data_IF_579385646429
#
_entry.id   IF_579385646429
#
_cell.length_a   1.000
_cell.length_b   1.000
_cell.length_c   1.000
_cell.angle_alpha   90.00
_cell.angle_beta   90.00
_cell.angle_gamma   90.00
#
_symmetry.space_group_name_H-M   'P 1'
#
loop_
_entity.id
_entity.type
_entity.pdbx_description
1 polymer ?
#
# COMPACT_ATOMS: atom_id res chain seq x y z
N UNK A 1 -12.37 17.94 -31.06
CA UNK A 1 -12.40 16.98 -29.47
C UNK A 1 -13.73 16.93 -29.45
N UNK A 2 -14.60 17.35 -29.07
CA UNK A 2 -15.95 16.75 -28.32
C UNK A 2 -16.45 15.55 -28.97
N UNK A 3 -16.30 15.12 -30.61
CA UNK A 3 -17.08 14.43 -31.25
C UNK A 3 -16.03 13.17 -30.94
N UNK A 4 -14.51 13.11 -30.25
CA UNK A 4 -13.67 12.28 -29.95
C UNK A 4 -14.34 11.96 -28.46
N UNK A 5 -14.77 12.41 -27.57
CA UNK A 5 -15.31 12.09 -26.08
C UNK A 5 -16.69 11.77 -26.23
N UNK A 6 -17.34 11.97 -27.41
CA UNK A 6 -19.12 11.19 -27.38
C UNK A 6 -18.92 10.04 -27.95
N UNK A 7 -17.35 10.04 -28.58
CA UNK A 7 -16.86 8.37 -29.04
C UNK A 7 -16.93 7.50 -28.35
N UNK A 8 -15.50 8.23 -27.28
CA UNK A 8 -14.73 7.13 -25.90
C UNK A 8 -16.01 7.17 -25.33
N UNK A 9 -16.90 7.73 -24.83
CA UNK A 9 -18.33 7.45 -24.38
C UNK A 9 -19.29 6.04 -24.58
N UNK A 10 -19.38 6.22 -25.92
CA UNK A 10 -20.10 5.57 -27.12
C UNK A 10 -19.59 4.10 -26.45
N UNK A 11 -17.91 4.37 -26.75
CA UNK A 11 -16.92 3.15 -26.84
C UNK A 11 -18.07 2.28 -25.46
N UNK A 12 -17.00 3.07 -24.42
CA UNK A 12 -16.96 2.63 -23.06
C UNK A 12 -18.83 1.60 -22.28
N UNK A 13 -19.91 2.51 -23.65
CA UNK A 13 -21.12 2.10 -23.14
C UNK A 13 -21.13 0.37 -23.62
N UNK A 14 -20.51 -0.01 -24.62
CA UNK A 14 -20.54 -1.00 -25.80
C UNK A 14 -19.38 -2.27 -25.44
N UNK A 15 -18.48 -1.81 -24.73
CA UNK A 15 -17.76 -2.66 -24.25
C UNK A 15 -18.09 -2.88 -22.70
N UNK A 16 -18.53 -4.54 -21.98
CA UNK A 16 -18.88 -4.99 -20.86
C UNK A 16 -17.83 -4.70 -20.06
N UNK A 17 -16.54 -5.26 -20.42
CA UNK A 17 -14.99 -5.09 -20.13
C UNK A 17 -14.72 -4.36 -19.02
N UNK A 18 -14.69 -2.91 -20.67
CA UNK A 18 -13.85 -1.68 -19.39
C UNK A 18 -15.29 -1.02 -18.95
N UNK A 19 -16.41 -1.49 -19.43
CA UNK A 19 -17.22 -0.56 -17.91
C UNK A 19 -17.48 -1.18 -16.49
N UNK A 20 -16.94 -2.85 -16.78
CA UNK A 20 -16.70 -3.42 -15.25
C UNK A 20 -15.37 -3.16 -14.39
N UNK A 21 -14.10 -2.96 -15.54
CA UNK A 21 -13.03 -2.36 -14.90
C UNK A 21 -13.43 -0.73 -14.62
N UNK A 22 -14.13 0.20 -14.94
CA UNK A 22 -14.46 1.44 -14.30
C UNK A 22 -15.71 1.84 -13.15
N UNK A 23 -16.45 0.84 -13.00
CA UNK A 23 -17.11 0.39 -12.16
C UNK A 23 -17.31 -0.08 -11.34
N UNK A 24 -17.58 -1.61 -10.86
CA UNK A 24 -17.99 -2.09 -10.23
C UNK A 24 -17.02 -3.37 -9.74
N UNK A 25 -15.74 -3.07 -11.12
CA UNK A 25 -14.57 -4.37 -10.15
C UNK A 25 -13.71 -3.32 -9.22
N UNK A 26 -13.54 -1.85 -9.08
CA UNK A 26 -12.94 -1.73 -8.23
C UNK A 26 -13.57 -1.31 -6.84
N UNK A 27 -14.59 -1.45 -6.74
CA UNK A 27 -15.71 -1.43 -6.08
C UNK A 27 -15.24 -2.62 -4.86
N UNK A 28 -15.77 -3.85 -5.53
CA UNK A 28 -15.27 -5.09 -5.31
C UNK A 28 -14.51 -5.53 -4.90
N UNK A 29 -12.89 -4.76 -5.94
CA UNK A 29 -12.14 -5.10 -4.89
C UNK A 29 -11.52 -4.62 -3.88
N UNK A 30 -11.70 -3.10 -3.62
CA UNK A 30 -11.38 -2.19 -2.18
C UNK A 30 -12.46 -3.40 -1.14
N UNK A 31 -13.49 -3.89 -1.14
CA UNK A 31 -14.50 -4.18 -0.48
C UNK A 31 -13.96 -5.75 -0.24
N UNK A 32 -13.50 -6.41 -1.20
CA UNK A 32 -12.78 -7.86 -1.05
C UNK A 32 -11.74 -7.78 0.23
N UNK A 33 -10.40 -6.74 -0.76
CA UNK A 33 -9.42 -6.96 0.36
C UNK A 33 -10.00 -5.44 1.75
N UNK A 34 -10.84 -5.27 1.87
CA UNK A 34 -11.01 -4.72 3.41
C UNK A 34 -12.09 -6.28 4.10
N UNK A 35 -12.59 -6.94 3.66
CA UNK A 35 -13.06 -7.87 3.84
C UNK A 35 -12.26 -8.88 4.43
N UNK A 36 -10.86 -9.15 3.62
CA UNK A 36 -10.12 -10.30 4.18
C UNK A 36 -8.89 -9.63 4.93
N UNK A 37 -9.02 -8.38 4.92
CA UNK A 37 -8.29 -7.79 6.02
C UNK A 37 -9.36 -7.62 7.10
N UNK A 38 -10.23 -7.56 7.24
CA UNK A 38 -11.77 -7.66 8.52
C UNK A 38 -11.24 -9.11 9.28
N UNK A 39 -11.70 -10.21 7.93
CA UNK A 39 -11.94 -11.40 8.81
C UNK A 39 -11.09 -11.92 9.99
N UNK A 40 -10.31 -10.79 10.61
CA UNK A 40 -9.39 -11.34 11.75
C UNK A 40 -8.08 -10.87 12.06
N UNK A 41 -7.38 -10.17 12.61
CA UNK A 41 -5.98 -10.28 13.30
C UNK A 41 -5.79 -11.40 13.34
N UNK A 42 -4.46 -12.09 13.38
CA UNK A 42 -4.07 -13.33 13.97
C UNK A 42 -4.12 -13.36 15.22
N UNK A 43 -5.24 -14.65 15.97
CA UNK A 43 -5.46 -15.01 17.27
C UNK A 43 -4.35 -15.84 17.68
N UNK A 44 -4.41 -15.75 19.27
CA UNK A 44 -3.66 -16.56 19.79
C UNK A 44 -2.12 -17.25 18.94
N UNK A 45 -1.24 -15.55 19.05
CA UNK A 45 0.02 -16.06 18.38
C UNK A 45 0.99 -16.58 19.29
N UNK A 46 1.44 -17.69 19.75
CA UNK A 46 2.27 -17.92 20.39
C UNK A 46 3.28 -17.25 20.92
N UNK A 47 3.60 -17.00 21.94
CA UNK A 47 4.55 -16.05 22.31
C UNK A 47 5.29 -16.34 23.60
N UNK A 48 6.89 -16.84 23.51
CA UNK A 48 7.33 -16.85 24.48
C UNK A 48 8.12 -15.89 25.93
N UNK A 49 7.34 -16.20 27.00
CA UNK A 49 7.72 -15.31 28.06
C UNK A 49 8.64 -15.85 28.76
N UNK A 50 9.68 -15.59 29.53
CA UNK A 50 10.62 -15.49 30.26
C UNK A 50 10.93 -14.57 31.42
N UNK A 51 10.60 -15.35 32.42
CA UNK A 51 10.66 -14.83 33.52
C UNK A 51 11.66 -14.92 34.60
N UNK A 52 12.24 -13.64 34.65
CA UNK A 52 13.93 -13.72 35.71
C UNK A 52 13.24 -13.36 36.80
N UNK A 53 12.02 -12.43 37.07
CA UNK A 53 11.72 -12.10 38.54
C UNK A 53 11.13 -12.92 38.92
N UNK A 54 10.14 -14.10 38.58
CA UNK A 54 9.69 -14.70 39.51
C UNK A 54 7.92 -14.00 40.55
N UNK A 55 8.03 -12.74 40.36
CA UNK A 55 7.41 -12.26 41.27
C UNK A 55 5.53 -12.19 41.30
N UNK A 56 5.02 -11.73 42.06
CA UNK A 56 3.85 -10.93 41.76
C UNK A 56 3.24 -10.50 40.09
N UNK A 57 4.11 -9.01 40.17
CA UNK A 57 4.03 -8.33 39.29
C UNK A 57 4.20 -9.01 38.12
N UNK A 58 5.31 -9.88 37.74
CA UNK A 58 5.83 -10.37 36.70
C UNK A 58 4.69 -11.73 36.25
N UNK A 59 4.03 -12.25 37.36
CA UNK A 59 2.63 -13.14 36.77
C UNK A 59 1.59 -12.36 36.39
N UNK A 60 1.43 -10.74 37.38
CA UNK A 60 0.23 -10.25 37.08
C UNK A 60 0.41 -9.79 35.12
N UNK A 61 1.69 -9.12 34.73
CA UNK A 61 1.74 -8.78 33.32
C UNK A 61 1.58 -10.21 32.11
N UNK A 62 2.51 -11.17 32.65
CA UNK A 62 1.76 -12.60 31.89
C UNK A 62 0.73 -12.76 31.97
N UNK A 63 -0.25 -12.47 32.98
CA UNK A 63 -1.48 -12.70 32.92
C UNK A 63 -2.56 -11.47 31.96
N UNK A 64 -2.14 -10.34 32.35
CA UNK A 64 -2.59 -9.60 31.20
C UNK A 64 -2.07 -9.74 29.84
N UNK A 65 -0.74 -10.52 29.43
CA UNK A 65 -0.77 -10.56 27.98
C UNK A 65 -1.46 -11.90 27.64
N UNK A 66 -1.71 -12.58 28.72
CA UNK A 66 -2.91 -14.23 28.01
C UNK A 66 -3.81 -13.44 27.94
N UNK A 67 -4.90 -12.06 28.73
CA UNK A 67 -5.87 -11.53 28.33
C UNK A 67 -5.84 -10.75 27.29
N UNK A 68 -4.77 -10.92 26.16
CA UNK A 68 -4.90 -10.34 24.73
C UNK A 68 -5.71 -11.05 23.71
N UNK A 69 -6.58 -10.47 22.86
CA UNK A 69 -7.40 -11.51 21.90
C UNK A 69 -5.88 -12.07 20.76
N UNK A 70 -4.96 -11.67 20.53
CA UNK A 70 -3.77 -11.89 19.68
C UNK A 70 -2.77 -12.82 20.62
N UNK A 71 -2.53 -12.52 21.58
CA UNK A 71 -1.17 -13.69 22.19
C UNK A 71 -1.56 -14.54 22.64
N UNK A 72 -0.69 -15.18 22.87
CA UNK A 72 -0.41 -16.95 23.58
C UNK A 72 0.46 -17.05 24.07
N UNK A 73 0.88 -16.45 25.35
CA UNK A 73 1.98 -16.72 25.90
C UNK A 73 2.49 -17.82 26.34
N UNK A 74 3.38 -18.53 26.54
CA UNK A 74 3.87 -19.98 26.70
C UNK A 74 5.39 -19.48 27.40
N UNK A 75 5.29 -20.09 28.96
CA UNK A 75 6.93 -19.94 29.58
C UNK A 75 7.84 -20.69 28.95
N UNK A 76 8.82 -19.80 29.21
CA UNK A 76 10.36 -20.36 28.71
C UNK A 76 11.05 -20.28 30.07
N UNK A 77 11.95 -21.46 30.91
CA UNK A 77 12.83 -21.37 31.58
C UNK A 77 14.28 -20.35 31.76
N UNK A 78 14.46 -19.99 30.22
CA UNK A 78 15.51 -19.33 30.36
C UNK A 78 15.56 -18.58 28.78
N UNK A 79 15.84 -17.72 28.57
CA UNK A 79 16.79 -16.86 26.93
C UNK A 79 16.68 -17.89 25.72
N UNK A 80 17.69 -18.73 26.07
CA UNK A 80 18.19 -19.75 25.00
C UNK A 80 17.34 -20.25 24.66
N UNK A 81 16.70 -21.17 25.58
CA UNK A 81 15.00 -22.02 25.15
C UNK A 81 14.13 -21.37 23.87
N UNK A 82 14.08 -20.03 24.89
CA UNK A 82 12.95 -19.11 24.22
C UNK A 82 13.14 -18.78 22.76
N UNK A 83 14.85 -18.74 22.85
CA UNK A 83 15.21 -18.57 21.04
C UNK A 83 15.11 -19.28 20.30
N UNK A 84 15.58 -20.52 20.54
CA UNK A 84 15.35 -21.99 20.07
C UNK A 84 14.19 -22.19 19.54
N UNK A 85 13.11 -22.24 20.60
CA UNK A 85 11.84 -21.73 19.97
C UNK A 85 11.56 -21.42 18.82
N UNK A 86 11.80 -19.87 19.36
CA UNK A 86 11.56 -19.04 17.64
C UNK A 86 12.49 -19.26 16.67
N UNK A 87 13.53 -19.76 16.43
CA UNK A 87 14.23 -20.51 15.19
C UNK A 87 13.02 -21.87 14.52
N UNK A 88 12.64 -22.38 15.65
CA UNK A 88 12.10 -23.40 15.00
C UNK A 88 10.44 -22.49 14.56
N UNK A 89 10.65 -21.99 14.70
CA UNK A 89 8.69 -21.21 14.52
C UNK A 89 7.86 -21.68 15.31
N UNK A 90 8.00 -22.42 16.94
CA UNK A 90 7.16 -22.81 17.44
C UNK A 90 6.43 -21.36 18.22
N UNK A 91 6.94 -20.64 18.16
CA UNK A 91 6.39 -18.67 18.99
C UNK A 91 6.65 -17.86 17.69
N UNK A 92 6.40 -16.75 17.94
CA UNK A 92 6.56 -15.85 16.82
C UNK A 92 7.39 -14.41 17.49
N UNK A 93 6.95 -14.39 18.63
CA UNK A 93 7.69 -13.35 19.24
C UNK A 93 7.96 -14.30 21.26
N UNK A 94 8.81 -12.81 21.66
CA UNK A 94 9.61 -13.28 23.16
C UNK A 94 9.32 -11.79 23.81
N UNK A 95 9.12 -12.09 24.97
CA UNK A 95 9.41 -11.37 25.97
C UNK A 95 10.03 -11.46 27.17
N UNK A 96 10.80 -10.89 27.64
CA UNK A 96 12.01 -10.87 29.02
C UNK A 96 11.31 -10.21 29.86
N UNK A 97 11.19 -10.52 31.08
CA UNK A 97 10.69 -9.99 32.16
C UNK A 97 12.20 -9.64 32.92
N UNK A 98 12.45 -8.50 33.35
CA UNK A 98 13.98 -8.49 33.82
C UNK A 98 14.17 -8.74 35.60
N UNK A 99 15.27 -9.06 35.60
CA UNK A 99 15.62 -9.95 36.83
C UNK A 99 15.45 -8.15 38.14
N UNK A 100 14.77 -8.72 39.03
CA UNK A 100 14.37 -7.25 40.06
C UNK A 100 13.14 -6.36 39.39
N UNK A 101 12.35 -6.65 38.85
CA UNK A 101 11.01 -6.11 37.81
C UNK A 101 10.24 -5.09 39.10
N UNK A 102 9.42 -6.07 39.71
CA UNK A 102 8.86 -6.21 41.12
C UNK A 102 9.40 -4.70 41.74
N UNK A 103 10.87 -4.94 42.14
CA UNK A 103 11.47 -4.12 43.53
C UNK A 103 11.76 -2.80 42.69
N UNK A 104 12.06 -2.74 41.14
CA UNK A 104 12.37 -1.45 40.72
C UNK A 104 11.08 -0.83 40.27
N UNK A 105 9.94 -1.59 40.02
CA UNK A 105 8.64 -0.90 39.87
C UNK A 105 8.44 -0.16 40.94
N UNK A 106 7.72 -0.62 42.23
CA UNK A 106 7.97 -0.33 43.48
C UNK A 106 8.81 1.13 44.32
N UNK A 107 9.99 0.38 43.42
CA UNK A 107 10.64 1.81 43.95
C UNK A 107 10.88 2.76 43.01
N UNK A 108 9.75 2.73 42.31
CA UNK A 108 9.70 4.36 40.84
C UNK A 108 11.17 4.06 40.23
N UNK A 109 11.91 3.30 39.95
CA UNK A 109 12.48 3.22 38.80
C UNK A 109 12.43 2.42 37.57
N UNK A 110 12.82 2.71 36.19
CA UNK A 110 12.37 2.33 35.12
C UNK A 110 12.66 1.10 34.47
N UNK A 111 12.40 -0.18 34.85
CA UNK A 111 12.92 -1.08 34.37
C UNK A 111 12.68 -1.35 32.92
N UNK A 112 13.34 -2.05 32.01
CA UNK A 112 13.19 -2.43 30.76
C UNK A 112 12.78 -3.52 30.54
N UNK A 113 11.57 -4.25 29.49
CA UNK A 113 10.69 -5.57 29.13
C UNK A 113 11.41 -5.54 27.79
N UNK A 114 12.18 -6.31 27.24
CA UNK A 114 12.57 -6.69 26.25
C UNK A 114 11.56 -7.54 25.22
N UNK A 115 11.29 -6.62 24.33
CA UNK A 115 10.69 -7.33 23.64
C UNK A 115 11.40 -7.91 21.97
N UNK A 116 10.97 -9.06 21.86
CA UNK A 116 11.42 -9.74 20.42
C UNK A 116 10.59 -9.81 20.09
N UNK A 117 10.83 -9.95 18.01
CA UNK A 117 9.77 -10.83 17.38
C UNK A 117 10.39 -11.31 15.98
N UNK A 118 9.96 -12.13 15.45
CA UNK A 118 10.59 -12.77 13.81
C UNK A 118 9.85 -11.48 12.82
N UNK A 119 11.13 -11.47 12.41
CA UNK A 119 11.49 -10.05 11.17
C UNK A 119 10.85 -11.02 10.29
N UNK A 120 10.75 -12.50 9.89
CA UNK A 120 10.66 -13.14 8.35
C UNK A 120 8.98 -13.16 8.27
N UNK A 121 8.33 -12.99 9.67
CA UNK A 121 7.30 -12.67 9.19
C UNK A 121 6.43 -11.55 10.13
N UNK A 122 6.89 -10.55 9.05
CA UNK A 122 6.97 -8.87 9.36
C UNK A 122 5.26 -8.61 9.81
N UNK A 123 4.35 -9.16 9.11
CA UNK A 123 2.91 -9.04 9.49
C UNK A 123 2.77 -9.10 11.11
N UNK A 124 2.68 -10.58 11.05
CA UNK A 124 3.12 -11.08 12.99
C UNK A 124 3.88 -10.81 13.31
N UNK A 125 4.73 -10.39 13.54
CA UNK A 125 5.83 -9.78 14.33
C UNK A 125 5.39 -8.04 14.56
N UNK A 126 4.94 -7.64 13.56
CA UNK A 126 4.24 -6.03 14.02
C UNK A 126 3.25 -6.15 14.79
N UNK A 127 2.40 -6.91 14.31
CA UNK A 127 1.27 -6.98 15.63
C UNK A 127 1.39 -7.13 16.33
N UNK A 128 2.26 -8.70 16.48
CA UNK A 128 2.68 -8.86 17.90
C UNK A 128 3.59 -7.94 19.05
N UNK A 129 3.90 -7.35 18.39
CA UNK A 129 4.98 -5.88 19.17
C UNK A 129 3.89 -4.88 19.85
N UNK A 130 3.08 -4.69 19.02
CA UNK A 130 2.13 -3.35 18.52
C UNK A 130 1.30 -3.92 20.12
N UNK A 131 0.43 -5.36 19.78
CA UNK A 131 -0.30 -5.88 21.00
C UNK A 131 0.30 -6.40 22.36
N UNK A 132 1.35 -6.48 22.17
CA UNK A 132 2.59 -6.82 23.33
C UNK A 132 2.78 -5.70 24.48
N UNK A 133 3.03 -3.96 23.72
CA UNK A 133 3.60 -3.37 24.24
C UNK A 133 2.39 -2.95 24.71
N UNK A 134 0.95 -2.75 24.15
CA UNK A 134 -0.14 -2.39 24.54
C UNK A 134 -0.72 -3.11 25.89
N UNK A 135 -0.78 -4.42 26.21
CA UNK A 135 -1.14 -4.93 27.07
C UNK A 135 0.35 -5.02 27.95
N UNK A 136 1.17 -4.43 27.58
CA UNK A 136 2.00 -4.08 29.04
C UNK A 136 1.85 -3.15 29.49
N UNK A 137 1.84 -1.96 28.66
CA UNK A 137 1.32 -0.85 29.11
C UNK A 137 0.08 -1.08 29.78
N UNK A 138 -0.85 -1.45 29.62
CA UNK A 138 -1.83 -1.33 30.63
C UNK A 138 -1.58 -1.93 31.82
N UNK A 139 -1.20 -3.44 32.10
CA UNK A 139 -0.68 -3.62 33.16
C UNK A 139 0.09 -3.18 33.79
N UNK A 140 1.32 -1.90 33.41
CA UNK A 140 2.04 -1.49 34.04
C UNK A 140 1.12 -0.03 34.62
N UNK A 141 0.04 0.92 33.68
CA UNK A 141 -0.38 2.02 34.43
C UNK A 141 -1.38 1.60 35.69
N UNK A 142 -2.07 0.33 35.44
CA UNK A 142 -2.32 -0.08 36.71
C UNK A 142 -1.68 -0.30 38.12
N UNK A 143 -0.26 -0.82 37.84
CA UNK A 143 0.97 -0.22 38.89
C UNK A 143 1.22 0.80 39.57
N UNK A 144 1.28 1.85 38.63
CA UNK A 144 1.20 3.13 38.81
C UNK A 144 0.10 3.81 39.34
N UNK A 145 -1.09 3.65 39.28
CA UNK A 145 -2.04 4.09 39.85
C UNK A 145 -1.96 3.13 41.36
N UNK A 146 -1.53 1.67 41.58
CA UNK A 146 -1.83 0.94 42.81
C UNK A 146 -0.57 1.94 43.66
N UNK A 147 0.98 2.78 43.19
CA UNK A 147 1.98 3.15 43.59
C UNK A 147 1.45 4.48 44.32
N UNK A 148 0.87 5.00 43.55
CA UNK A 148 0.09 6.57 43.79
C UNK A 148 -0.81 6.40 45.00
N UNK A 149 -1.49 5.41 45.29
CA UNK A 149 -2.52 5.49 46.16
C UNK A 149 -2.26 4.97 47.13
N UNK A 150 -1.06 3.90 47.41
CA UNK A 150 -0.30 3.98 48.53
C UNK A 150 0.55 4.93 49.24
N UNK A 151 1.30 5.43 48.00
CA UNK A 151 1.77 6.87 48.32
C UNK A 151 0.65 8.69 49.12
N UNK A 152 -0.77 7.74 49.48
CA UNK A 152 -1.52 8.30 50.02
C UNK A 152 -1.97 9.55 48.63
N UNK A 153 -2.09 10.07 47.40
CA UNK A 153 -2.73 10.10 46.50
C UNK A 153 -4.18 9.98 46.80
N UNK A 154 -4.92 11.13 46.62
CA UNK A 154 -6.21 11.09 46.23
C UNK A 154 -6.83 10.54 44.75
N UNK A 155 -8.26 9.84 44.40
CA UNK A 155 -8.06 8.96 43.23
C UNK A 155 -8.50 10.26 42.32
N UNK A 156 -8.69 11.70 42.66
CA UNK A 156 -8.73 12.84 41.68
C UNK A 156 -7.04 12.94 41.09
N UNK A 157 -6.37 12.92 42.49
CA UNK A 157 -4.82 13.30 41.89
C UNK A 157 -3.98 11.77 41.07
N UNK A 158 -4.63 10.93 41.03
CA UNK A 158 -3.94 10.02 40.36
C UNK A 158 -4.15 9.76 39.17
N UNK A 159 -5.45 9.97 38.78
CA UNK A 159 -5.97 10.55 37.65
C UNK A 159 -5.26 11.42 36.59
N UNK A 160 -4.68 12.48 37.68
CA UNK A 160 -3.76 13.82 37.02
C UNK A 160 -2.82 13.06 36.67
N UNK A 161 -2.14 12.38 37.47
CA UNK A 161 -0.89 12.46 37.55
C UNK A 161 -0.61 10.77 37.01
N UNK A 162 -1.05 10.42 36.49
CA UNK A 162 -1.09 9.16 35.37
C UNK A 162 -1.45 9.48 33.94
N UNK A 163 -1.73 10.89 34.37
CA UNK A 163 -1.70 11.42 32.67
C UNK A 163 -0.23 11.41 32.43
N UNK A 164 0.01 10.59 31.44
CA UNK A 164 1.61 10.55 30.82
C UNK A 164 2.60 11.43 31.13
N UNK A 165 3.29 11.91 31.44
CA UNK A 165 4.46 12.61 30.96
C UNK A 165 4.98 11.79 29.74
N UNK A 166 4.15 11.79 28.73
CA UNK A 166 4.81 11.01 28.01
C UNK A 166 5.77 11.02 27.63
N UNK A 167 6.86 10.10 27.97
CA UNK A 167 8.43 9.73 27.18
C UNK A 167 7.16 9.43 26.10
N UNK A 168 7.78 10.34 24.93
CA UNK A 168 7.45 10.62 23.94
C UNK A 168 8.17 9.42 23.05
N UNK A 169 8.34 8.27 23.19
CA UNK A 169 8.49 7.42 22.16
C UNK A 169 7.12 7.25 21.48
N UNK A 170 7.49 8.58 20.56
CA UNK A 170 6.34 8.66 19.26
C UNK A 170 7.17 7.43 18.28
N UNK A 171 6.96 6.70 17.89
CA UNK A 171 6.98 5.81 16.88
C UNK A 171 6.96 6.60 15.83
N UNK A 172 8.17 6.88 15.52
CA UNK A 172 8.25 8.36 14.22
C UNK A 172 7.74 7.99 13.16
N UNK A 173 7.04 7.00 12.58
CA UNK A 173 6.31 6.40 11.18
C UNK A 173 5.47 4.93 11.68
N UNK A 174 4.69 5.41 12.76
CA UNK A 174 3.87 4.52 13.11
C UNK A 174 3.03 4.80 14.46
N UNK A 175 2.12 6.01 14.72
CA UNK A 175 1.65 6.58 15.39
C UNK A 175 0.71 5.78 16.94
N UNK A 176 0.11 4.62 15.61
CA UNK A 176 -0.88 4.05 16.61
C UNK A 176 -0.31 2.78 16.43
N UNK A 177 0.89 1.63 16.03
CA UNK A 177 1.18 0.80 15.38
C UNK A 177 0.14 -0.24 15.25
N UNK A 178 -0.62 0.17 13.91
CA UNK A 178 -2.09 -0.38 13.74
C UNK A 178 -1.45 -0.93 12.23
N UNK A 179 -1.98 -2.39 12.97
CA UNK A 179 -1.88 -3.23 11.29
C UNK A 179 -2.28 -2.75 10.21
N UNK A 180 -4.09 -2.37 10.42
CA UNK A 180 -4.49 -2.29 9.06
C UNK A 180 -4.14 -0.72 8.33
N UNK A 181 -3.92 0.12 9.50
CA UNK A 181 -3.33 1.51 8.76
C UNK A 181 -1.98 1.50 8.47
N UNK A 182 -0.83 0.37 8.79
CA UNK A 182 0.41 0.03 7.80
C UNK A 182 -0.20 -0.90 6.43
N UNK A 183 -0.90 -1.45 6.72
CA UNK A 183 -1.28 -2.28 5.41
C UNK A 183 -1.87 -2.49 4.13
N UNK A 184 -3.24 -1.98 4.72
CA UNK A 184 -4.52 -1.86 3.71
C UNK A 184 -3.87 -0.26 2.75
N UNK A 185 -3.82 0.72 3.09
CA UNK A 185 -3.34 2.01 2.24
C UNK A 185 -3.06 1.42 0.77
N UNK A 186 -1.29 0.79 1.40
CA UNK A 186 -0.38 0.16 0.15
C UNK A 186 -1.21 -0.59 -0.61
N UNK A 187 -1.84 -1.88 -0.02
CA UNK A 187 -2.12 -2.62 -0.85
C UNK A 187 -3.40 -1.98 -1.79
N UNK A 188 -4.39 -0.99 -1.31
CA UNK A 188 -5.35 0.05 -1.82
C UNK A 188 -4.78 0.60 -3.00
N UNK A 189 -3.80 1.14 -3.03
CA UNK A 189 -3.21 1.71 -3.83
C UNK A 189 -2.39 0.61 -4.85
N UNK A 190 -1.57 -0.43 -4.78
CA UNK A 190 -1.45 -0.93 -5.47
C UNK A 190 -2.00 -1.98 -6.04
N UNK A 191 -3.66 -1.95 -5.53
CA UNK A 191 -4.71 -2.62 -6.84
C UNK A 191 -5.42 -1.27 -7.37
N UNK A 192 -5.52 -0.31 -6.99
CA UNK A 192 -5.77 1.08 -7.91
C UNK A 192 -4.26 0.96 -9.05
N UNK A 193 -3.25 1.11 -9.00
CA UNK A 193 -2.88 1.55 -9.99
C UNK A 193 -2.55 0.22 -10.70
N UNK A 194 -3.01 -1.26 -10.58
CA UNK A 194 -3.14 -2.49 -11.66
C UNK A 194 -4.68 -1.91 -12.30
N UNK A 195 -5.57 -1.26 -11.31
CA UNK A 195 -6.82 -1.43 -12.32
C UNK A 195 -6.42 0.04 -13.63
N UNK A 196 -6.39 0.86 -12.83
CA UNK A 196 -6.17 1.90 -13.95
C UNK A 196 -5.33 1.52 -14.86
N UNK A 197 -3.80 0.82 -14.81
CA UNK A 197 -3.53 0.18 -15.47
C UNK A 197 -4.46 -0.33 -16.77
N UNK A 198 -5.04 -1.70 -16.76
CA UNK A 198 -5.93 -2.02 -17.24
C UNK A 198 -6.96 -1.45 -17.92
N UNK A 199 -7.12 -0.64 -17.49
CA UNK A 199 -8.26 0.40 -17.76
C UNK A 199 -7.97 1.24 -19.03
N UNK A 200 -6.68 1.44 -18.88
CA UNK A 200 -5.80 2.53 -19.83
C UNK A 200 -5.15 1.24 -20.92
N UNK A 201 -4.49 0.31 -20.71
CA UNK A 201 -4.21 -0.60 -21.96
C UNK A 201 -5.23 -0.93 -22.99
N UNK A 202 -6.57 -1.32 -22.09
CA UNK A 202 -7.55 -1.63 -22.82
C UNK A 202 -7.69 -0.65 -23.77
N UNK A 203 -8.40 0.85 -23.21
CA UNK A 203 -8.66 1.86 -24.12
C UNK A 203 -7.73 2.03 -25.26
N UNK A 204 -6.40 1.49 -25.18
CA UNK A 204 -5.01 2.05 -25.89
C UNK A 204 -5.65 0.91 -27.19
N UNK A 205 -5.22 -0.28 -26.32
CA UNK A 205 -5.57 -1.15 -27.51
C UNK A 205 -6.84 -1.32 -28.39
N UNK A 206 -7.52 -0.84 -28.06
CA UNK A 206 -9.22 -0.66 -29.37
C UNK A 206 -8.48 0.13 -30.08
N UNK A 207 -7.46 1.22 -30.28
CA UNK A 207 -7.12 1.76 -31.56
C UNK A 207 -5.69 0.86 -32.47
N UNK A 208 -5.94 -0.19 -31.71
CA UNK A 208 -5.01 -0.83 -32.74
C UNK A 208 -5.62 -2.08 -33.80
N UNK A 209 -5.33 -1.71 -35.19
CA UNK A 209 -6.26 -2.72 -36.13
C UNK A 209 -5.46 -3.61 -36.63
N UNK A 210 -5.65 -4.63 -36.64
CA UNK A 210 -5.07 -5.75 -37.48
C UNK A 210 -5.67 -5.65 -38.98
N UNK A 211 -4.11 -5.94 -39.23
CA UNK A 211 -4.04 -6.08 -40.84
C UNK A 211 -3.53 -7.22 -41.14
N UNK A 212 -4.14 -8.70 -41.61
CA UNK A 212 -2.91 -9.52 -42.09
C UNK A 212 -2.10 -9.97 -40.68
N UNK A 213 -1.01 -10.11 -41.07
CA UNK A 213 -0.02 -10.71 -39.80
C UNK A 213 0.39 -9.50 -38.91
N UNK A 214 0.03 -8.16 -39.25
CA UNK A 214 0.65 -7.02 -38.55
C UNK A 214 -0.71 -5.82 -37.63
N UNK A 215 0.05 -5.32 -37.15
CA UNK A 215 -1.18 -4.74 -36.30
C UNK A 215 -0.47 -3.02 -36.41
N UNK A 216 -1.12 -2.11 -36.85
CA UNK A 216 -1.42 -0.57 -37.59
C UNK A 216 -2.06 0.00 -36.34
N UNK A 217 -1.28 0.86 -36.30
CA UNK A 217 -2.41 2.42 -35.69
C UNK A 217 -3.06 2.89 -35.90
N UNK A 218 -4.31 2.94 -35.82
CA UNK A 218 -5.90 4.12 -35.82
C UNK A 218 -5.38 5.33 -36.46
N UNK A 219 -5.92 5.83 -37.56
CA UNK A 219 -5.81 7.41 -38.16
C UNK A 219 -6.31 7.65 -36.66
N UNK A 220 -5.23 9.45 -37.02
CA UNK A 220 -5.17 10.44 -35.27
C UNK A 220 -4.91 9.82 -34.36
N UNK A 221 -4.52 8.46 -34.13
CA UNK A 221 -3.58 8.15 -32.92
C UNK A 221 -3.56 8.46 -31.40
N UNK A 222 -2.72 9.48 -31.86
CA UNK A 222 -2.39 10.83 -30.92
C UNK A 222 -3.20 11.69 -30.50
N UNK A 223 -4.19 11.80 -31.06
CA UNK A 223 -5.32 12.79 -30.41
C UNK A 223 -6.56 11.98 -29.84
N UNK A 224 -6.51 10.71 -30.28
CA UNK A 224 -7.76 9.72 -29.62
C UNK A 224 -6.69 9.76 -28.16
N UNK A 225 -5.62 9.12 -28.08
CA UNK A 225 -4.64 8.93 -26.84
C UNK A 225 -5.01 10.08 -25.58
N UNK A 226 -4.50 11.26 -26.14
CA UNK A 226 -4.69 12.37 -25.61
C UNK A 226 -6.16 12.54 -24.82
N UNK A 227 -7.11 12.18 -25.68
CA UNK A 227 -8.61 12.40 -25.03
C UNK A 227 -9.31 11.02 -24.19
N UNK A 228 -8.43 10.05 -24.17
CA UNK A 228 -8.43 8.70 -23.46
C UNK A 228 -8.12 9.30 -22.62
N UNK A 229 -6.57 10.02 -22.18
CA UNK A 229 -6.38 10.57 -20.83
C UNK A 229 -6.81 11.45 -20.22
N UNK A 230 -7.57 12.70 -21.17
CA UNK A 230 -8.65 13.43 -21.01
C UNK A 230 -9.90 12.39 -19.71
N UNK A 231 -10.06 11.33 -20.52
CA UNK A 231 -11.39 10.82 -20.05
C UNK A 231 -11.32 10.18 -19.17
N UNK A 232 -10.16 8.76 -18.77
CA UNK A 232 -10.26 8.31 -18.03
C UNK A 232 -9.65 8.75 -16.73
N UNK A 233 -8.73 9.38 -17.30
CA UNK A 233 -7.66 10.44 -15.64
C UNK A 233 -8.75 10.67 -14.71
N UNK A 234 -9.85 11.52 -14.92
CA UNK A 234 -11.07 12.26 -13.99
C UNK A 234 -11.66 11.02 -13.25
N UNK A 235 -11.56 9.62 -13.91
CA UNK A 235 -12.85 8.71 -13.36
C UNK A 235 -11.67 7.77 -12.65
N UNK A 236 -10.64 7.49 -12.41
CA UNK A 236 -9.54 6.86 -11.74
C UNK A 236 -8.86 7.63 -10.89
N UNK A 237 -9.13 8.52 -10.74
CA UNK A 237 -9.03 10.26 -9.70
C UNK A 237 -10.26 9.84 -8.57
N UNK A 238 -11.40 9.77 -9.31
CA UNK A 238 -12.57 9.22 -8.20
C UNK A 238 -12.13 8.25 -7.82
N UNK A 239 -12.00 7.31 -8.22
CA UNK A 239 -11.34 5.61 -7.64
C UNK A 239 -11.02 6.12 -6.49
N UNK A 240 -9.52 6.73 -6.52
CA UNK A 240 -8.24 7.00 -5.54
C UNK A 240 -8.39 7.91 -4.63
N UNK A 241 -9.98 8.80 -5.14
CA UNK A 241 -10.27 10.04 -3.73
C UNK A 241 -11.51 8.72 -3.21
N UNK A 242 -12.48 8.15 -3.76
CA UNK A 242 -12.90 7.17 -3.07
C UNK A 242 -12.21 6.27 -1.55
N UNK A 243 -11.22 5.53 -2.80
CA UNK A 243 -10.37 4.99 -1.34
C UNK A 243 -9.77 5.92 -0.15
N UNK A 244 -9.78 7.23 -0.44
CA UNK A 244 -9.47 7.96 0.40
C UNK A 244 -9.81 8.29 1.70
N UNK A 245 -11.19 8.65 1.23
CA UNK A 245 -12.55 9.06 1.68
C UNK A 245 -12.70 7.46 2.87
N UNK A 246 -12.62 6.13 1.83
CA UNK A 246 -12.78 5.10 2.62
C UNK A 246 -12.00 4.90 3.85
N UNK A 247 -10.61 5.02 3.58
CA UNK A 247 -9.88 4.97 4.49
C UNK A 247 -9.28 5.97 5.17
N UNK A 248 -9.89 7.23 5.31
CA UNK A 248 -9.56 8.27 6.75
C UNK A 248 -10.75 9.29 6.82
N UNK A 249 -12.42 8.90 6.05
CA UNK A 249 -13.23 9.79 6.63
C UNK A 249 -14.60 7.96 7.05
N UNK A 250 -14.25 7.20 6.41
CA UNK A 250 -14.94 5.87 6.89
C UNK A 250 -14.51 4.87 8.19
N UNK A 251 -13.18 5.13 7.65
CA UNK A 251 -12.52 3.72 8.73
C UNK A 251 -11.66 4.63 10.04
N UNK A 252 -11.83 5.90 9.75
CA UNK A 252 -11.50 7.25 10.49
C UNK A 252 -10.10 6.94 10.93
N UNK A 253 -8.84 6.55 10.03
CA UNK A 253 -7.55 6.24 10.23
C UNK A 253 -6.93 7.68 10.09
N UNK A 254 -5.84 7.83 11.50
CA UNK A 254 -4.85 8.76 11.65
C UNK A 254 -4.56 9.78 10.50
N UNK A 255 -4.58 10.59 10.21
CA UNK A 255 -3.96 11.57 9.17
C UNK A 255 -3.57 13.12 9.86
N UNK A 256 -2.44 13.34 9.63
CA UNK A 256 -1.46 14.78 10.47
C UNK A 256 -1.91 15.83 9.21
N UNK A 257 -1.99 15.48 7.87
CA UNK A 257 -2.18 16.73 6.64
C UNK A 257 -3.39 16.53 6.19
N UNK A 258 -3.64 17.10 4.79
CA UNK A 258 -4.65 17.30 3.73
C UNK A 258 -5.05 16.48 2.74
N UNK A 259 -6.30 15.83 2.26
CA UNK A 259 -6.32 14.76 1.75
C UNK A 259 -6.28 15.45 0.31
N UNK A 260 -6.44 16.76 -0.20
CA UNK A 260 -6.38 16.94 -1.14
C UNK A 260 -4.73 17.22 -1.88
N UNK A 261 -3.90 17.19 -0.61
CA UNK A 261 -2.36 16.85 -1.30
C UNK A 261 -1.86 15.37 -1.84
N UNK A 262 -2.81 14.33 -1.52
CA UNK A 262 -2.98 13.07 -1.94
C UNK A 262 -3.80 12.98 -3.23
N UNK A 263 -5.04 13.65 -3.40
CA UNK A 263 -5.22 13.64 -4.55
C UNK A 263 -4.22 14.49 -5.63
N UNK A 264 -3.42 15.64 -4.97
CA UNK A 264 -2.90 15.74 -6.66
C UNK A 264 -1.58 14.53 -6.81
N UNK A 265 -1.16 14.25 -5.76
CA UNK A 265 -0.21 13.25 -6.11
C UNK A 265 -0.57 12.07 -6.65
N UNK A 266 -2.00 11.41 -6.34
CA UNK A 266 -2.69 10.39 -7.38
C UNK A 266 -2.38 11.08 -9.06
N UNK A 267 -3.02 12.38 -9.39
CA UNK A 267 -2.94 12.71 -10.37
C UNK A 267 -1.31 12.69 -11.14
N UNK A 268 -0.19 12.88 -10.47
CA UNK A 268 1.04 12.62 -10.66
C UNK A 268 1.50 11.34 -10.89
N UNK A 269 0.99 10.11 -10.08
CA UNK A 269 0.93 8.94 -10.22
C UNK A 269 0.45 8.28 -11.53
N UNK A 270 -1.28 8.89 -11.60
CA UNK A 270 -1.38 8.54 -13.00
C UNK A 270 -0.79 8.56 -14.61
N UNK A 271 -0.14 10.11 -14.46
CA UNK A 271 0.09 10.74 -15.32
C UNK A 271 1.77 9.66 -16.07
N UNK A 272 2.17 9.56 -14.54
CA UNK A 272 3.80 8.30 -14.81
C UNK A 272 3.23 6.91 -15.92
N UNK A 273 1.94 6.38 -15.35
CA UNK A 273 1.56 5.33 -15.34
C UNK A 273 0.75 5.24 -16.62
N UNK A 274 0.13 6.43 -17.34
CA UNK A 274 0.01 6.52 -18.50
C UNK A 274 1.32 6.77 -19.49
N UNK A 275 2.15 7.26 -18.65
CA UNK A 275 3.10 7.02 -20.02
C UNK A 275 3.82 6.07 -20.26
N UNK A 276 4.14 4.53 -18.95
CA UNK A 276 4.75 3.66 -19.27
C UNK A 276 4.08 2.84 -20.08
N UNK A 277 2.51 2.86 -19.45
CA UNK A 277 2.08 1.88 -20.35
C UNK A 277 2.00 2.41 -22.02
N UNK A 278 1.68 3.10 -22.04
CA UNK A 278 1.52 3.93 -23.44
C UNK A 278 3.46 3.60 -24.18
N UNK A 279 4.68 3.86 -23.55
CA UNK A 279 5.94 3.26 -24.23
C UNK A 279 5.68 1.83 -24.27
N UNK A 280 4.79 1.03 -23.49
CA UNK A 280 5.15 -0.34 -23.30
C UNK A 280 4.02 -1.15 -24.70
N UNK A 281 2.67 -0.17 -25.06
CA UNK A 281 1.81 -0.65 -25.80
C UNK A 281 2.49 -0.44 -27.27
N UNK A 282 3.24 1.15 -27.22
CA UNK A 282 3.99 1.78 -28.54
C UNK A 282 5.33 0.34 -29.21
N UNK A 283 5.64 -0.30 -28.35
CA UNK A 283 7.18 -0.85 -28.59
C UNK A 283 6.70 -2.41 -28.75
N UNK A 284 5.48 -2.88 -28.33
CA UNK A 284 4.93 -4.68 -28.84
C UNK A 284 3.99 -4.46 -29.32
N UNK A 285 2.52 -3.20 -29.58
CA UNK A 285 1.77 -3.08 -30.57
C UNK A 285 1.33 -4.36 -30.78
N UNK A 286 0.72 -5.62 -29.70
CA UNK A 286 0.02 -6.47 -29.88
C UNK A 286 -0.71 -6.94 -28.30
N UNK A 287 -1.90 -6.54 -28.68
CA UNK A 287 -2.81 -6.84 -26.83
C UNK A 287 -2.41 -7.64 -26.22
N UNK A 288 -2.32 -8.35 -26.52
CA UNK A 288 -2.19 -9.90 -25.26
C UNK A 288 -1.11 -9.92 -24.72
N UNK A 289 0.29 -9.31 -25.61
CA UNK A 289 1.73 -9.38 -24.99
C UNK A 289 1.72 -7.63 -24.04
N UNK A 290 0.89 -6.65 -24.13
CA UNK A 290 0.97 -5.40 -23.63
C UNK A 290 0.23 -6.11 -22.41
N UNK A 291 -0.89 -5.96 -22.50
CA UNK A 291 -1.59 -6.54 -20.89
C UNK A 291 -0.98 -7.64 -20.74
N UNK A 292 -0.09 -8.59 -20.82
CA UNK A 292 0.33 -9.46 -19.88
C UNK A 292 1.65 -8.79 -19.40
N UNK A 293 2.57 -8.17 -20.05
CA UNK A 293 3.91 -7.43 -19.83
C UNK A 293 3.45 -6.60 -18.48
N UNK A 294 2.17 -5.62 -18.87
CA UNK A 294 2.20 -4.05 -18.15
C UNK A 294 1.63 -5.06 -16.92
N UNK A 295 0.85 -6.41 -17.03
CA UNK A 295 0.58 -6.97 -15.42
C UNK A 295 1.79 -7.46 -14.88
N UNK A 296 2.07 -8.48 -15.66
CA UNK A 296 3.77 -9.03 -14.78
C UNK A 296 4.45 -8.14 -14.23
N UNK A 297 4.93 -6.17 -14.49
CA UNK A 297 5.38 -5.36 -14.40
C UNK A 297 4.79 -4.78 -12.94
N UNK A 298 3.58 -4.63 -13.19
CA UNK A 298 2.81 -3.75 -12.09
C UNK A 298 2.16 -4.66 -10.65
N UNK A 299 2.27 -5.86 -11.19
CA UNK A 299 1.29 -7.23 -10.54
C UNK A 299 2.25 -6.74 -9.04
N UNK A 300 3.63 -6.82 -8.78
CA UNK A 300 4.56 -6.91 -7.49
C UNK A 300 4.65 -5.32 -6.59
N UNK A 301 3.62 -4.41 -7.18
CA UNK A 301 3.74 -3.33 -6.94
C UNK A 301 3.81 -2.98 -5.43
N UNK A 302 2.62 -3.45 -4.63
CA UNK A 302 2.44 -3.94 -3.31
C UNK A 302 4.16 -4.25 -2.46
N UNK A 303 4.81 -5.43 -2.81
CA UNK A 303 6.51 -6.18 -2.00
C UNK A 303 7.14 -4.90 -2.27
N UNK A 304 7.04 -4.14 -4.21
CA UNK A 304 8.25 -3.16 -3.67
C UNK A 304 8.08 -1.73 -3.62
N UNK A 305 6.89 -1.54 -3.10
CA UNK A 305 6.40 0.12 -2.50
C UNK A 305 7.77 0.31 -0.93
N UNK A 306 8.15 -0.04 -0.47
CA UNK A 306 8.80 -0.04 0.45
C UNK A 306 8.71 -0.12 1.89
N UNK A 307 7.17 -0.56 1.92
CA UNK A 307 6.59 -0.90 2.89
C UNK A 307 6.55 -2.27 3.68
N UNK A 308 6.23 -3.27 3.30
CA UNK A 308 6.35 -4.46 3.08
C UNK A 308 8.08 -5.33 2.83
N UNK A 309 9.09 -4.38 2.63
CA UNK A 309 10.40 -4.57 2.26
C UNK A 309 10.96 -3.39 2.49
N UNK A 310 11.99 -3.06 3.61
CA UNK A 310 12.71 -1.89 3.70
C UNK A 310 13.14 -1.59 2.58
N UNK A 311 13.03 -0.29 2.10
CA UNK A 311 14.06 0.36 0.84
C UNK A 311 15.46 -0.33 1.41
N UNK A 312 15.75 0.87 2.11
CA UNK A 312 17.59 0.18 2.51
C UNK A 312 17.77 -1.15 2.91
N UNK A 313 16.93 -2.34 3.06
CA UNK A 313 17.44 -3.77 2.87
C UNK A 313 17.04 -4.17 1.76
N UNK A 314 16.50 -3.67 0.44
CA UNK A 314 16.41 -3.87 -0.55
C UNK A 314 17.68 -4.41 -1.79
N UNK A 315 18.25 -5.47 -2.36
CA UNK A 315 18.67 -5.54 -3.05
C UNK A 315 18.78 -4.98 -4.36
N UNK A 316 19.99 -4.49 -5.27
CA UNK A 316 19.84 -3.61 -6.25
C UNK A 316 19.27 -3.62 -7.36
N UNK A 317 18.50 -4.73 -7.43
CA UNK A 317 17.44 -5.25 -8.34
C UNK A 317 16.07 -4.70 -7.88
N UNK A 318 15.70 -4.94 -7.04
CA UNK A 318 14.81 -4.45 -6.43
C UNK A 318 13.93 -2.99 -5.90
N UNK A 319 15.65 -1.99 -5.89
CA UNK A 319 15.91 -1.05 -5.42
C UNK A 319 15.32 -0.50 -6.88
N UNK A 320 15.95 -0.79 -8.48
CA UNK A 320 15.54 -0.21 -9.85
C UNK A 320 14.29 -0.70 -9.97
N UNK A 321 14.01 -2.43 -9.65
CA UNK A 321 12.08 -2.09 -9.76
C UNK A 321 11.48 -1.30 -9.08
N UNK A 322 11.51 -0.83 -7.68
CA UNK A 322 10.74 0.35 -6.72
C UNK A 322 10.91 1.36 -7.87
N UNK A 323 11.83 2.15 -8.85
CA UNK A 323 11.95 2.95 -8.96
C UNK A 323 11.59 2.96 -10.35
N UNK A 324 10.97 1.89 -11.04
CA UNK A 324 10.05 1.46 -12.19
C UNK A 324 8.29 2.04 -12.35
N UNK A 325 8.42 1.79 -10.79
CA UNK A 325 6.85 1.36 -9.93
C UNK A 325 6.23 3.45 -9.80
N UNK A 326 5.43 3.54 -10.59
CA UNK A 326 4.97 4.75 -10.40
C UNK A 326 4.16 4.91 -9.00
N UNK A 327 2.97 3.80 -8.25
CA UNK A 327 3.44 3.87 -6.85
C UNK A 327 4.07 3.96 -6.16
N UNK A 328 5.27 3.49 -6.05
CA UNK A 328 6.79 3.87 -5.11
C UNK A 328 6.73 5.14 -4.84
N UNK A 329 6.61 6.03 -6.01
CA UNK A 329 6.61 7.39 -5.91
C UNK A 329 5.52 8.06 -4.87
N UNK A 330 4.34 7.58 -5.33
CA UNK A 330 3.70 8.18 -4.58
C UNK A 330 3.02 7.82 -3.20
N UNK A 331 3.54 6.17 -2.45
CA UNK A 331 3.73 5.79 -1.34
C UNK A 331 4.44 6.71 -0.41
N UNK A 332 5.80 7.39 -1.08
CA UNK A 332 6.69 8.41 -0.04
C UNK A 332 5.62 9.64 0.44
N UNK A 333 4.99 10.24 -1.01
CA UNK A 333 3.76 11.35 -0.22
C UNK A 333 2.82 11.11 0.11
N UNK A 334 2.15 9.78 0.35
CA UNK A 334 1.12 9.43 1.04
C UNK A 334 1.65 9.21 2.33
N UNK A 335 2.77 8.57 2.58
CA UNK A 335 3.40 8.22 4.24
C UNK A 335 3.80 9.69 4.99
N UNK A 336 4.13 10.74 4.12
CA UNK A 336 4.71 12.12 4.29
C UNK A 336 3.12 12.67 4.68
N UNK A 337 2.51 12.95 4.00
CA UNK A 337 1.20 13.30 4.02
C UNK A 337 0.75 13.13 5.77
N UNK A 338 0.62 11.36 5.19
CA UNK A 338 -0.14 11.16 6.77
C UNK A 338 0.32 10.76 7.81
N UNK A 339 1.35 10.41 7.74
CA UNK A 339 2.90 10.35 9.14
C UNK A 339 2.62 11.63 9.79
N UNK A 340 3.49 12.83 8.63
CA UNK A 340 4.16 13.79 9.28
C UNK A 340 3.36 15.10 8.94
N UNK A 341 2.13 15.29 8.25
CA UNK A 341 1.15 16.47 7.43
C UNK A 341 1.95 17.45 6.90
N UNK A 342 2.86 17.02 5.62
CA UNK A 342 4.02 17.54 5.34
C UNK A 342 2.33 18.84 4.60
N UNK A 343 3.14 19.50 4.17
CA UNK A 343 2.70 20.56 3.35
C UNK A 343 3.22 20.77 1.72
N UNK A 344 2.39 21.51 0.79
CA UNK A 344 2.84 21.23 -0.84
C UNK A 344 3.72 21.93 -1.00
N UNK A 345 4.99 22.57 -0.33
CA UNK A 345 5.56 22.53 -1.38
C UNK A 345 7.01 21.15 -1.30
N UNK A 346 6.73 20.75 0.04
CA UNK A 346 7.59 19.48 0.44
C UNK A 346 6.95 18.21 -0.06
N UNK A 347 5.29 18.39 -0.56
CA UNK A 347 4.71 17.58 -1.94
C UNK A 347 5.09 17.56 -3.20
N UNK A 348 5.69 18.80 -3.91
CA UNK A 348 5.71 19.14 -5.17
C UNK A 348 7.37 18.46 -5.00
N UNK A 349 7.96 18.52 -4.32
CA UNK A 349 9.40 18.04 -4.28
C UNK A 349 9.52 16.60 -4.20
N UNK A 350 8.85 15.96 -3.36
CA UNK A 350 8.40 14.29 -3.73
C UNK A 350 7.86 13.94 -5.46
N UNK A 351 7.16 14.78 -5.93
CA UNK A 351 6.52 15.12 -6.99
C UNK A 351 7.87 14.86 -8.16
N UNK A 352 8.67 15.96 -7.85
CA UNK A 352 9.91 15.56 -8.83
C UNK A 352 10.47 14.36 -8.65
N UNK A 353 10.00 13.57 -8.03
CA UNK A 353 10.92 11.82 -7.95
C UNK A 353 10.09 11.10 -9.25
N UNK A 354 9.47 11.64 -9.87
CA UNK A 354 8.41 11.28 -11.54
C UNK A 354 9.46 12.14 -12.67
N UNK A 355 10.59 12.64 -12.09
CA UNK A 355 10.97 13.04 -13.54
C UNK A 355 11.80 11.80 -14.65
N UNK A 356 11.77 10.89 -14.29
CA UNK A 356 12.72 9.88 -14.89
C UNK A 356 11.37 9.24 -15.63
N UNK A 357 10.29 9.20 -15.55
CA UNK A 357 9.43 9.04 -16.51
C UNK A 357 8.75 10.28 -17.87
N UNK A 358 9.30 11.14 -17.55
CA UNK A 358 9.26 12.44 -18.55
C UNK A 358 10.03 11.71 -20.04
N UNK A 359 11.41 10.96 -19.40
CA UNK A 359 11.95 10.36 -20.52
C UNK A 359 11.50 9.90 -21.39
N UNK A 360 10.33 8.93 -21.34
CA UNK A 360 9.65 8.31 -21.79
C UNK A 360 8.69 9.09 -22.77
N UNK A 361 8.49 10.81 -23.16
CA UNK A 361 7.96 11.74 -24.40
C UNK A 361 8.64 11.46 -25.12
N UNK A 362 10.32 11.73 -25.13
CA UNK A 362 10.85 12.00 -26.62
C UNK A 362 11.20 10.31 -26.97
N UNK A 363 10.94 9.35 -26.50
CA UNK A 363 10.95 7.84 -26.69
C UNK A 363 9.84 7.82 -27.62
N UNK A 364 8.52 7.91 -26.95
CA UNK A 364 7.39 7.91 -27.56
C UNK A 364 6.99 8.82 -28.56
N UNK A 365 7.52 9.99 -29.03
CA UNK A 365 7.63 10.65 -30.00
C UNK A 365 8.65 9.67 -31.10
N UNK A 366 9.60 9.57 -30.88
CA UNK A 366 10.41 8.80 -32.17
C UNK A 366 9.46 7.73 -32.65
N UNK A 367 8.77 6.63 -31.58
CA UNK A 367 8.11 5.72 -31.51
C UNK A 367 7.04 5.80 -32.57
N UNK A 368 6.34 6.82 -32.33
CA UNK A 368 5.29 7.81 -33.04
C UNK A 368 5.32 7.74 -34.31
N UNK A 369 6.64 8.33 -34.76
CA UNK A 369 7.05 8.71 -36.22
C UNK A 369 7.66 7.20 -36.72
N UNK A 370 8.19 6.67 -36.12
CA UNK A 370 8.37 5.03 -37.10
C UNK A 370 7.15 4.05 -37.27
N UNK A 371 5.99 4.57 -36.31
CA UNK A 371 4.53 4.09 -36.59
C UNK A 371 4.66 3.67 -37.65
N UNK A 372 4.18 2.57 -38.85
CA UNK A 372 3.61 2.23 -39.62
C UNK A 372 1.77 2.32 -39.86
N UNK A 373 1.86 3.99 -40.42
CA UNK A 373 -0.16 4.01 -40.66
C UNK A 373 -0.11 3.48 -41.52
N UNK A 374 -1.50 3.16 -41.48
CA UNK A 374 -2.40 2.13 -42.32
C UNK A 374 -1.95 2.39 -44.22
N UNK A 375 -1.81 2.15 -44.94
CA UNK A 375 -1.46 2.08 -46.34
C UNK A 375 -2.96 3.01 -46.77
N UNK A 376 -2.68 3.99 -47.53
CA UNK A 376 -3.98 4.53 -48.18
C UNK A 376 -4.65 3.04 -48.42
N UNK A 377 -5.78 2.73 -48.92
CA UNK A 377 -6.49 1.68 -49.49
C UNK A 377 -6.47 2.03 -50.91
N UNK A 378 -5.70 0.95 -51.74
CA UNK A 378 -5.75 0.75 -52.82
C UNK A 378 -6.86 0.81 -53.68
N UNK A 379 -7.69 1.80 -54.29
CA UNK A 379 -8.94 1.35 -55.27
C UNK A 379 -8.93 0.04 -55.38
N UNK A 380 -10.05 -0.69 -55.41
CA UNK A 380 -10.49 -2.08 -55.99
C UNK A 380 -10.31 -1.29 -57.46
N UNK A 381 -9.68 -1.37 -58.31
CA UNK A 381 -9.90 -1.30 -59.59
C UNK A 381 -10.68 -2.63 -60.26
N UNK A 382 -12.38 -1.77 -60.38
CA UNK A 382 -13.44 -2.55 -60.76
C UNK A 382 -12.59 -2.30 -62.51
N UNK A 383 -12.56 -4.05 -62.73
CA UNK A 383 -12.61 -4.40 -63.88
C UNK A 383 -12.48 -6.10 -63.58
N UNK A 384 -13.42 -6.92 -64.30
CA UNK A 384 -13.45 -8.01 -65.03
C UNK A 384 -14.69 -8.30 -65.66
N UNK A 385 -14.87 -7.63 -66.49
CA UNK A 385 -16.10 -8.01 -67.45
C UNK A 385 -15.58 -9.04 -67.90
N UNK A 386 -15.82 -10.16 -67.52
CA UNK A 386 -16.15 -11.68 -68.48
C UNK A 386 -17.41 -11.70 -68.34
N UNK A 387 -18.53 -11.59 -69.64
CA UNK A 387 -18.36 -11.56 -71.35
C UNK A 387 -18.62 -13.01 -71.28
N UNK A 388 -20.08 -13.19 -71.87
CA UNK A 388 -20.62 -13.73 -72.72
C UNK A 388 -20.00 -15.22 -72.97
N UNK A 389 -20.48 -16.21 -72.47
CA UNK A 389 -21.26 -17.09 -72.94
C UNK A 389 -22.08 -18.17 -72.82
#
# INVERSE_FOLDING_TARGET
MRHLFRREWTVLWHSPWQLALVSYIPLIGVLALWWLFSAGLPRQLPVAVVDLDNSQISRMLTRQLSANAVVAPRAYANEASAIDAMRKVEVYGLVILPYQLNKDLLTSKQPTIDIRYNSQFLLVGKLLSSQLQLSLAEGLTHIGEINLLLKGANKATVDVSLTPISNQTTALFNRNNNYVGFLVPPILIALWQLLSMLVFVNSVNAELLPQGERNYLAKNFWAKVWVKILFYSPIMLIHGGFILLWLYHYLAMPIAGSLWLLVLAQMFMLMALWLIVLFIFMLMRDSARVVSFCTALFAPAFAFMGITFPVNDMPLLAKWWRLIMPSSHYIDSHVSVVSYGVNLPQVLLQISSYWGFLLLIPLLYVLGRHAQKIPPQVPVSKSISLGVK
#
